data_IF_497097741012
#
_entry.id   IF_497097741012
#
_cell.length_a   1.000
_cell.length_b   1.000
_cell.length_c   1.000
_cell.angle_alpha   90.00
_cell.angle_beta   90.00
_cell.angle_gamma   90.00
#
_symmetry.space_group_name_H-M   'P 1'
#
loop_
_entity.id
_entity.type
_entity.pdbx_description
1 polymer ?
#
# COMPACT_ATOMS: atom_id res chain seq x y z
N UNK A 1 12.72 6.64 9.65
CA UNK A 1 11.78 7.09 8.62
C UNK A 1 10.24 6.57 9.08
N UNK A 2 9.21 7.40 9.62
CA UNK A 2 8.22 6.65 9.83
C UNK A 2 7.63 5.77 9.05
N UNK A 3 7.02 4.84 9.23
CA UNK A 3 6.19 3.74 8.81
C UNK A 3 4.50 5.09 8.38
N UNK A 4 4.15 5.02 7.06
CA UNK A 4 2.44 4.84 6.88
C UNK A 4 1.92 4.01 5.98
N UNK A 5 0.62 3.94 6.99
CA UNK A 5 -0.02 2.81 6.59
C UNK A 5 -1.19 3.42 5.66
N UNK A 6 -0.98 3.06 4.13
CA UNK A 6 -2.11 3.42 3.25
C UNK A 6 -3.42 2.49 2.89
N UNK A 7 -4.34 2.43 2.64
CA UNK A 7 -5.63 1.40 2.22
C UNK A 7 -6.42 1.87 1.14
N UNK A 8 -6.00 1.30 0.03
CA UNK A 8 -6.22 1.14 -1.45
C UNK A 8 -8.16 -0.19 -1.13
N UNK A 9 -8.75 1.13 -1.77
CA UNK A 9 -10.29 0.15 -1.62
C UNK A 9 -10.20 -0.93 -3.71
N UNK A 10 -10.71 -1.73 -3.13
CA UNK A 10 -10.51 -2.75 -4.24
C UNK A 10 -12.03 -3.73 -3.86
N UNK A 11 -11.97 -4.68 -5.23
CA UNK A 11 -12.87 -5.60 -5.17
C UNK A 11 -12.54 -7.06 -4.83
N UNK A 12 -13.06 -7.96 -4.43
CA UNK A 12 -12.24 -9.33 -3.97
C UNK A 12 -11.88 -10.16 -4.70
N UNK A 13 -11.73 -10.13 -5.98
CA UNK A 13 -10.97 -10.72 -6.84
C UNK A 13 -9.66 -10.55 -7.15
N UNK A 14 -9.55 -9.06 -7.18
CA UNK A 14 -7.90 -8.32 -7.24
C UNK A 14 -7.71 -8.29 -5.76
N UNK A 15 -8.18 -8.22 -4.30
CA UNK A 15 -7.56 -8.20 -3.74
C UNK A 15 -7.09 -9.97 -3.53
N UNK A 16 -7.77 -10.78 -3.82
CA UNK A 16 -7.16 -12.42 -4.14
C UNK A 16 -6.04 -12.54 -4.96
N UNK A 17 -5.97 -11.91 -6.29
CA UNK A 17 -4.85 -12.24 -6.90
C UNK A 17 -3.49 -11.35 -6.65
N UNK A 18 -3.56 -10.09 -5.57
CA UNK A 18 -2.72 -9.61 -4.60
C UNK A 18 -1.77 -10.42 -3.78
N UNK A 19 -2.95 -11.17 -2.96
CA UNK A 19 -2.61 -11.73 -1.91
C UNK A 19 -1.87 -13.04 -2.57
N UNK A 20 -2.30 -14.07 -3.84
CA UNK A 20 -1.80 -14.88 -4.07
C UNK A 20 -0.42 -14.71 -4.87
N UNK A 21 0.10 -13.40 -5.46
CA UNK A 21 1.32 -12.97 -5.78
C UNK A 21 2.05 -12.73 -4.39
N UNK A 22 1.83 -12.08 -3.98
CA UNK A 22 2.20 -11.75 -2.26
C UNK A 22 2.36 -13.44 -1.55
N UNK A 23 2.21 -14.24 -1.56
CA UNK A 23 2.39 -15.90 -1.16
C UNK A 23 3.52 -16.30 -1.78
N UNK A 24 3.38 -15.77 -3.12
CA UNK A 24 4.28 -16.38 -4.14
C UNK A 24 5.97 -15.28 -4.18
N UNK A 25 6.21 -14.76 -3.01
CA UNK A 25 6.69 -13.84 -3.16
C UNK A 25 7.29 -12.90 -4.11
N UNK A 26 6.01 -12.65 -4.95
CA UNK A 26 5.73 -11.65 -6.28
C UNK A 26 5.14 -10.48 -6.20
N UNK A 27 4.76 -9.37 -6.69
CA UNK A 27 4.28 -8.07 -6.52
C UNK A 27 3.34 -7.54 -7.25
N UNK A 28 2.28 -7.00 -7.19
CA UNK A 28 1.04 -6.83 -7.86
C UNK A 28 1.16 -5.01 -8.28
N UNK A 29 2.01 -5.03 -9.55
CA UNK A 29 2.76 -3.45 -10.17
C UNK A 29 1.47 -2.70 -9.63
N UNK A 30 0.29 -3.08 -10.41
CA UNK A 30 -0.60 -1.83 -10.82
C UNK A 30 -1.18 -1.34 -8.93
N UNK A 31 -1.38 -2.22 -8.29
CA UNK A 31 -1.61 -1.70 -6.74
C UNK A 31 -0.77 -1.36 -5.80
N UNK A 32 0.37 -1.65 -6.50
CA UNK A 32 2.17 -1.06 -5.91
C UNK A 32 1.80 0.49 -6.42
N UNK A 33 1.84 0.82 -7.41
CA UNK A 33 1.57 2.15 -7.99
C UNK A 33 0.19 2.66 -7.63
N UNK A 34 -0.21 2.13 -7.13
CA UNK A 34 -1.82 3.24 -6.55
C UNK A 34 -1.40 3.50 -5.35
N UNK A 35 -0.98 2.38 -4.46
CA UNK A 35 -0.30 2.91 -2.99
C UNK A 35 0.25 3.76 -2.76
N UNK A 36 1.73 4.26 -3.97
CA UNK A 36 2.41 4.83 -4.01
C UNK A 36 1.89 6.18 -4.39
N UNK A 37 1.15 6.25 -5.42
CA UNK A 37 -0.01 7.62 -5.49
C UNK A 37 -0.77 8.35 -4.75
N UNK A 38 -1.23 7.20 -3.57
CA UNK A 38 -1.85 7.25 -2.69
C UNK A 38 -1.01 8.39 -1.01
N UNK A 39 0.29 7.77 -1.06
CA UNK A 39 0.85 8.84 -0.19
C UNK A 39 1.46 9.76 -0.51
N UNK A 40 1.40 10.01 -2.23
CA UNK A 40 1.44 11.65 -2.77
C UNK A 40 -0.01 12.18 -2.19
N UNK A 41 -0.95 11.76 -2.58
CA UNK A 41 -2.41 12.62 -2.12
C UNK A 41 -2.31 13.01 -1.47
N UNK A 42 -2.11 11.99 -0.20
CA UNK A 42 -2.01 12.15 1.32
C UNK A 42 -0.75 13.17 2.07
N UNK A 43 -0.13 13.72 0.48
CA UNK A 43 0.90 14.78 0.80
C UNK A 43 2.03 14.59 1.86
N UNK A 44 2.55 13.23 1.61
CA UNK A 44 3.97 12.91 2.12
C UNK A 44 4.51 12.14 0.63
N UNK A 45 5.87 12.27 0.83
CA UNK A 45 6.71 12.07 0.33
C UNK A 45 7.45 10.60 0.74
N UNK A 46 6.73 9.43 -0.23
CA UNK A 46 7.60 7.88 -0.40
C UNK A 46 9.27 8.06 0.30
N UNK A 47 10.06 7.37 1.11
CA UNK A 47 11.17 7.53 1.23
C UNK A 47 11.52 5.59 0.50
N UNK A 48 10.88 5.03 0.39
CA UNK A 48 10.56 3.24 -0.22
C UNK A 48 9.71 3.03 -0.61
N UNK A 49 9.62 2.01 -1.20
CA UNK A 49 8.56 1.07 -2.09
C UNK A 49 7.29 0.64 -1.15
N UNK A 50 6.46 0.84 -1.35
CA UNK A 50 5.05 0.32 -0.71
C UNK A 50 5.54 -1.25 -0.50
N UNK A 51 5.17 -1.80 0.81
CA UNK A 51 5.02 -3.02 0.81
C UNK A 51 3.24 -3.51 1.21
N UNK A 52 3.07 -4.77 0.55
CA UNK A 52 1.74 -5.35 0.67
C UNK A 52 1.94 -5.87 2.28
N UNK A 53 1.09 -5.69 3.48
CA UNK A 53 0.73 -6.31 4.57
C UNK A 53 -0.17 -7.32 4.73
N UNK A 54 -1.47 -6.96 3.66
CA UNK A 54 -2.46 -7.68 3.81
C UNK A 54 -4.18 -7.30 3.27
N UNK A 55 -4.87 -6.97 3.38
CA UNK A 55 -6.10 -7.08 3.40
C UNK A 55 -6.96 -6.80 4.17
N UNK A 56 -8.36 -6.10 4.52
CA UNK A 56 -8.94 -5.88 5.80
C UNK A 56 -10.41 -6.86 5.39
N UNK A 57 -10.85 -7.57 6.00
CA UNK A 57 -11.99 -8.04 6.29
C UNK A 57 -13.45 -7.73 6.18
N UNK A 58 -13.27 -6.43 5.61
CA UNK A 58 -14.49 -5.99 5.65
C UNK A 58 -14.97 -5.72 4.48
N UNK A 59 -16.39 -5.30 4.04
CA UNK A 59 -16.93 -4.81 2.52
C UNK A 59 -17.53 -3.37 2.40
N UNK A 60 -16.48 -2.83 1.32
CA UNK A 60 -15.33 -3.19 0.32
C UNK A 60 -13.89 -4.00 1.46
N UNK A 61 -13.30 -4.97 0.69
CA UNK A 61 -12.32 -4.94 0.64
C UNK A 61 -11.05 -4.30 0.55
N UNK A 62 -10.56 -4.09 1.84
CA UNK A 62 -9.37 -2.81 0.54
C UNK A 62 -7.72 -3.70 1.08
N UNK A 63 -6.50 -3.08 0.25
CA UNK A 63 -5.57 -3.84 0.29
C UNK A 63 -5.25 -2.91 1.20
N UNK A 64 -4.11 -4.00 2.13
CA UNK A 64 -3.00 -2.50 3.19
C UNK A 64 -1.72 -2.51 3.15
N UNK A 65 -1.05 -1.80 2.48
CA UNK A 65 0.55 -1.12 2.27
C UNK A 65 1.28 -0.28 3.71
N UNK A 66 1.99 -0.48 3.41
CA UNK A 66 3.06 0.30 4.54
C UNK A 66 4.19 0.88 3.59
N UNK A 67 4.77 2.13 4.12
CA UNK A 67 5.64 2.85 3.44
C UNK A 67 6.34 3.53 4.06
N UNK A 68 7.73 3.71 3.69
CA UNK A 68 8.52 4.65 4.92
C UNK A 68 8.11 5.94 3.94
N UNK A 69 8.09 7.09 4.87
CA UNK A 69 7.97 8.05 4.38
C UNK A 69 9.22 9.47 4.65
N UNK A 70 9.22 10.41 4.34
CA UNK A 70 10.27 11.69 5.05
C UNK A 70 9.32 12.18 5.85
N UNK A 71 9.63 12.71 6.69
CA UNK A 71 8.81 13.85 7.58
C UNK A 71 10.37 14.90 7.63
N UNK A 72 9.93 15.59 7.32
CA UNK A 72 10.52 16.81 7.83
C UNK A 72 10.42 17.22 8.76
N UNK A 73 11.47 17.19 9.14
CA UNK A 73 11.84 17.79 10.66
C UNK A 73 12.73 18.90 10.25
N UNK A 74 12.10 20.21 10.45
CA UNK A 74 12.80 21.22 10.29
C UNK A 74 12.72 21.49 11.91
N UNK A 75 13.84 21.32 12.40
CA UNK A 75 13.96 21.53 14.39
C UNK A 75 13.64 23.50 14.10
#
# INVERSE_FOLDING_TARGET
MPLLRIQLDTDRTTARRVIDLHRAGRTHPESRAAAEAEVWRKGYTPAAVPVFIGTTNGDPVRLVYEVEIYTDTTP
#
